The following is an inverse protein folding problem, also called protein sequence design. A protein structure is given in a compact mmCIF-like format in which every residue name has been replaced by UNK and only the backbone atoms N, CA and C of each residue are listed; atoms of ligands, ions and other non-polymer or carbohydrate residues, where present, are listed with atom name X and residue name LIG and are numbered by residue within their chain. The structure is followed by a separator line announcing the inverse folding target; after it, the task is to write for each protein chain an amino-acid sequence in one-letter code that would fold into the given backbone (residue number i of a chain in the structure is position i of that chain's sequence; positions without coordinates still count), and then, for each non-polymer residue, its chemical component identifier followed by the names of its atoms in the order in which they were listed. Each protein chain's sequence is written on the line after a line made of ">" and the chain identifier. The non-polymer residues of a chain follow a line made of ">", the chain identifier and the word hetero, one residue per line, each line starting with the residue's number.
data_IF_658208169430
#
_entry.id   IF_658208169430
#
_cell.length_a   1.000
_cell.length_b   1.000
_cell.length_c   1.000
_cell.angle_alpha   90.00
_cell.angle_beta   90.00
_cell.angle_gamma   90.00
#
_symmetry.space_group_name_H-M   'P 1'
#
loop_
_entity.id
_entity.type
_entity.pdbx_description
1 polymer ?
#
# COMPACT_ATOMS: atom_id res chain seq x y z
N UNK A 1 -19.69 0.91 -1.77
CA UNK A 1 -20.23 2.12 -0.61
C UNK A 1 -21.59 2.10 -0.24
N UNK A 2 -22.48 2.80 0.95
CA UNK A 2 -23.92 2.68 0.46
C UNK A 2 -24.04 4.17 0.82
N UNK A 3 -25.44 4.55 0.30
CA UNK A 3 -25.95 6.26 0.41
C UNK A 3 -25.36 7.24 1.34
N UNK A 4 -25.25 6.32 2.19
CA UNK A 4 -25.11 6.71 3.69
C UNK A 4 -23.64 7.18 3.87
N UNK A 5 -22.63 6.40 3.27
CA UNK A 5 -20.99 6.35 3.51
C UNK A 5 -20.67 7.35 2.36
N UNK A 6 -21.19 7.61 1.26
CA UNK A 6 -21.27 8.32 0.14
C UNK A 6 -21.13 10.06 0.66
N UNK A 7 -22.17 10.19 1.39
CA UNK A 7 -22.50 11.21 1.92
C UNK A 7 -21.72 11.58 3.01
N UNK A 8 -21.11 10.59 3.87
CA UNK A 8 -20.19 11.14 4.84
C UNK A 8 -19.16 11.90 4.35
N UNK A 9 -18.57 11.08 3.47
CA UNK A 9 -17.34 10.81 2.61
C UNK A 9 -17.26 12.29 1.97
N UNK A 10 -18.15 12.45 0.99
CA UNK A 10 -18.31 13.57 0.12
C UNK A 10 -19.50 14.77 0.09
N UNK A 11 -19.76 14.83 1.06
CA UNK A 11 -20.75 15.81 1.39
C UNK A 11 -22.24 15.43 0.44
N UNK A 12 -22.72 16.68 0.58
CA UNK A 12 -23.94 16.99 -0.20
C UNK A 12 -23.47 16.93 -1.56
N UNK A 13 -24.18 16.13 -2.92
CA UNK A 13 -23.96 16.61 -3.91
C UNK A 13 -25.48 17.08 -4.77
N UNK A 14 -25.17 17.97 -5.44
CA UNK A 14 -26.05 18.84 -6.59
C UNK A 14 -26.97 17.80 -6.75
N UNK A 15 -28.38 18.00 -7.13
CA UNK A 15 -28.99 16.88 -8.38
C UNK A 15 -28.29 16.53 -9.66
N UNK A 16 -27.62 17.65 -9.99
CA UNK A 16 -26.98 16.89 -11.36
C UNK A 16 -25.93 16.25 -11.57
N UNK A 17 -25.59 16.05 -10.43
CA UNK A 17 -24.50 14.89 -10.30
C UNK A 17 -24.41 13.48 -9.84
N UNK A 18 -24.03 12.91 -11.40
CA UNK A 18 -23.95 11.36 -10.94
C UNK A 18 -22.69 10.54 -10.43
N UNK A 19 -22.90 9.58 -9.55
CA UNK A 19 -22.11 9.05 -8.99
C UNK A 19 -22.11 7.70 -9.69
N UNK A 20 -20.51 7.26 -10.00
CA UNK A 20 -20.62 5.88 -10.81
C UNK A 20 -19.42 4.96 -9.44
N UNK A 21 -19.83 4.64 -8.62
CA UNK A 21 -19.18 3.17 -8.22
C UNK A 21 -17.94 2.31 -9.28
N UNK A 22 -17.28 2.17 -8.83
CA UNK A 22 -16.83 0.96 -10.24
C UNK A 22 -16.21 -0.19 -9.29
N UNK A 23 -16.80 -0.99 -10.37
CA UNK A 23 -16.44 -2.36 -9.71
C UNK A 23 -15.68 -3.35 -10.69
N UNK A 24 -14.29 -3.30 -10.34
CA UNK A 24 -13.14 -4.19 -11.68
C UNK A 24 -13.85 -5.36 -12.14
N UNK A 25 -14.71 -6.30 -11.75
CA UNK A 25 -15.14 -7.25 -12.03
C UNK A 25 -16.63 -6.92 -13.54
N UNK A 26 -16.41 -5.65 -13.44
CA UNK A 26 -17.76 -5.36 -14.37
C UNK A 26 -17.13 -5.43 -16.03
N UNK A 27 -16.74 -6.38 -16.42
CA UNK A 27 -15.78 -6.15 -17.75
C UNK A 27 -16.52 -5.42 -19.06
N UNK A 28 -18.08 -5.56 -19.24
CA UNK A 28 -18.89 -4.97 -20.17
C UNK A 28 -18.79 -3.45 -19.67
N UNK A 29 -18.64 -3.10 -18.98
CA UNK A 29 -17.95 -1.27 -18.96
C UNK A 29 -16.53 -0.81 -18.72
N UNK A 30 -15.83 -1.66 -19.20
CA UNK A 30 -14.75 -1.19 -19.35
C UNK A 30 -13.83 -1.40 -20.95
N UNK A 31 -13.51 0.18 -20.91
CA UNK A 31 -12.80 0.10 -22.53
C UNK A 31 -11.62 0.30 -22.58
N UNK A 32 -11.17 -0.73 -23.35
CA UNK A 32 -9.93 -1.20 -23.63
C UNK A 32 -8.95 0.54 -24.63
N UNK A 33 -7.47 0.53 -23.67
CA UNK A 33 -6.70 1.54 -24.24
C UNK A 33 -5.33 0.57 -24.66
N UNK A 34 -5.28 -0.60 -24.72
CA UNK A 34 -3.98 -1.25 -25.65
C UNK A 34 -3.63 -1.54 -24.36
N UNK A 35 -2.56 -2.26 -24.53
CA UNK A 35 -1.08 -2.81 -23.59
C UNK A 35 0.22 -1.87 -23.65
N UNK A 36 0.34 -1.91 -21.93
CA UNK A 36 1.60 -1.31 -22.35
C UNK A 36 2.44 -2.59 -20.75
N UNK A 37 4.01 -3.09 -21.25
CA UNK A 37 4.93 -4.05 -20.32
C UNK A 37 4.04 -5.22 -20.17
N UNK A 38 2.95 -5.90 -20.91
CA UNK A 38 2.23 -6.79 -20.93
C UNK A 38 1.13 -6.96 -19.92
N UNK A 39 0.93 -5.44 -19.62
CA UNK A 39 -0.23 -5.40 -18.89
C UNK A 39 -1.52 -4.91 -20.09
N UNK A 40 -3.17 -5.45 -20.12
CA UNK A 40 -4.31 -4.43 -20.70
C UNK A 40 -4.27 -3.15 -20.12
N UNK A 41 -4.48 -2.84 -20.46
CA UNK A 41 -4.77 -1.25 -19.93
C UNK A 41 -6.48 -1.19 -20.36
N UNK A 42 -7.44 -1.59 -19.46
CA UNK A 42 -9.10 -1.57 -19.20
C UNK A 42 -9.36 -0.65 -18.53
N UNK A 43 -10.27 0.08 -18.48
CA UNK A 43 -10.44 1.24 -17.72
C UNK A 43 -11.75 1.43 -17.70
N UNK A 44 -12.56 1.35 -16.30
CA UNK A 44 -14.48 1.84 -17.03
C UNK A 44 -14.35 3.41 -17.58
N UNK A 45 -15.69 2.54 -18.51
CA UNK A 45 -15.86 3.53 -19.58
C UNK A 45 -16.13 4.86 -19.29
N UNK A 46 -16.49 5.60 -18.08
CA UNK A 46 -17.16 6.71 -17.36
C UNK A 46 -15.63 7.45 -17.26
N UNK A 47 -14.61 6.93 -17.67
CA UNK A 47 -13.42 8.30 -17.78
C UNK A 47 -13.72 8.79 -19.26
N UNK A 48 -14.67 8.47 -19.83
CA UNK A 48 -14.71 9.23 -21.18
C UNK A 48 -15.85 10.65 -21.12
N UNK A 49 -14.64 11.82 -20.78
CA UNK A 49 -15.42 12.73 -20.42
C UNK A 49 -14.54 13.90 -21.32
N UNK A 50 -15.55 15.26 -21.24
CA UNK A 50 -14.61 16.24 -21.74
C UNK A 50 -13.24 17.30 -21.39
N UNK A 51 -13.26 16.85 -19.58
CA UNK A 51 -12.10 17.11 -18.70
C UNK A 51 -12.36 15.70 -17.47
N UNK A 52 -10.89 15.29 -17.75
CA UNK A 52 -11.58 14.40 -16.21
C UNK A 52 -10.30 14.71 -15.45
N UNK A 53 -10.68 14.77 -13.62
CA UNK A 53 -9.72 15.21 -13.36
C UNK A 53 -9.55 13.94 -12.29
N UNK A 54 -8.28 13.31 -11.35
CA UNK A 54 -8.30 12.28 -10.67
C UNK A 54 -7.69 13.45 -9.39
N UNK A 55 -8.49 12.95 -8.10
CA UNK A 55 -8.69 13.25 -6.80
C UNK A 55 -8.26 11.78 -6.13
N UNK A 56 -6.65 12.10 -5.31
CA UNK A 56 -6.22 11.53 -4.75
C UNK A 56 -4.91 12.14 -3.35
N UNK A 57 -3.98 10.79 -2.81
CA UNK A 57 -3.39 11.17 -2.08
C UNK A 57 -1.88 10.56 -2.52
N UNK A 58 -0.65 11.60 -1.97
CA UNK A 58 0.56 11.10 -2.00
C UNK A 58 1.00 10.40 -0.75
N UNK A 59 1.44 9.13 -0.60
CA UNK A 59 1.79 8.58 0.41
C UNK A 59 3.00 7.39 0.08
N UNK A 60 3.80 7.02 0.71
CA UNK A 60 4.89 6.12 0.40
C UNK A 60 3.91 4.84 0.27
N UNK A 61 4.44 3.66 -0.77
CA UNK A 61 3.68 2.48 -1.48
C UNK A 61 4.89 1.59 -1.68
N UNK A 62 4.85 0.16 -1.37
CA UNK A 62 5.30 -0.80 -1.89
C UNK A 62 5.40 -1.52 -3.42
N UNK A 63 4.58 -1.02 -4.31
CA UNK A 63 5.00 -1.54 -5.41
C UNK A 63 4.65 0.03 -6.40
N UNK A 64 4.54 0.66 -5.96
CA UNK A 64 4.87 2.14 -7.39
C UNK A 64 5.69 3.13 -6.28
N UNK A 65 6.09 2.61 -5.34
CA UNK A 65 7.19 3.64 -4.72
C UNK A 65 6.13 4.90 -3.72
N UNK A 66 5.38 5.44 -4.53
CA UNK A 66 4.72 6.41 -3.93
C UNK A 66 3.23 6.50 -4.72
N UNK A 67 2.08 6.75 -3.65
CA UNK A 67 0.64 6.75 -4.64
C UNK A 67 0.47 8.28 -5.05
N UNK A 68 -0.43 8.31 -5.70
CA UNK A 68 -0.93 9.81 -6.37
C UNK A 68 -0.90 9.82 -7.54
N UNK A 69 -0.96 10.77 -8.48
CA UNK A 69 -0.77 10.58 -10.00
C UNK A 69 -1.94 9.81 -10.42
N UNK A 70 -1.99 8.92 -12.23
CA UNK A 70 -2.83 8.57 -12.32
C UNK A 70 -2.84 6.79 -11.67
N UNK A 71 -2.37 6.93 -10.62
CA UNK A 71 -3.08 5.82 -9.40
C UNK A 71 -4.44 5.21 -9.37
N UNK A 72 -5.00 6.74 -9.91
CA UNK A 72 -6.18 6.83 -9.26
C UNK A 72 -7.18 6.18 -10.68
N UNK A 73 -6.67 5.66 -11.73
CA UNK A 73 -6.81 5.20 -13.17
C UNK A 73 -6.37 3.86 -12.60
N UNK A 74 -5.35 3.76 -12.79
CA UNK A 74 -4.62 2.15 -12.34
C UNK A 74 -4.01 2.12 -11.13
N UNK A 75 -4.52 1.50 -10.08
CA UNK A 75 -5.25 0.34 -10.35
C UNK A 75 -6.81 0.92 -9.55
N UNK A 76 -6.91 2.26 -9.67
CA UNK A 76 -8.48 2.54 -8.71
C UNK A 76 -9.93 2.63 -9.88
N UNK A 77 -9.45 2.39 -11.46
CA UNK A 77 -10.61 2.86 -12.00
C UNK A 77 -10.91 1.48 -13.25
N UNK A 78 -9.31 0.79 -12.96
CA UNK A 78 -9.00 -0.47 -13.94
C UNK A 78 -9.77 -1.75 -13.94
N UNK A 79 -10.11 -2.11 -15.08
CA UNK A 79 -10.68 -4.01 -14.79
C UNK A 79 -9.34 -4.35 -13.73
N UNK A 80 -10.32 -5.78 -13.03
CA UNK A 80 -9.81 -6.88 -12.42
C UNK A 80 -8.22 -7.11 -12.97
N UNK A 81 -8.44 -7.55 -14.36
CA UNK A 81 -6.90 -8.05 -15.13
C UNK A 81 -6.41 -7.18 -15.15
N UNK A 82 -6.76 -5.91 -15.16
CA UNK A 82 -5.71 -4.82 -15.40
C UNK A 82 -4.40 -4.56 -13.62
N UNK A 83 -5.29 -4.84 -12.85
CA UNK A 83 -5.36 -4.18 -11.63
C UNK A 83 -4.27 -5.86 -11.45
N UNK A 84 -4.60 -6.90 -11.46
CA UNK A 84 -3.95 -8.01 -11.20
C UNK A 84 -2.16 -8.45 -11.81
N UNK A 85 -2.24 -8.05 -13.07
CA UNK A 85 -1.21 -8.15 -14.38
C UNK A 85 -0.34 -7.20 -13.86
N UNK A 86 -0.87 -5.39 -13.67
CA UNK A 86 0.23 -4.73 -12.81
C UNK A 86 0.84 -4.98 -12.02
N UNK A 87 -0.18 -5.57 -10.96
CA UNK A 87 0.73 -5.80 -9.52
C UNK A 87 1.12 -7.27 -9.25
N UNK A 88 1.37 -8.29 -10.41
CA UNK A 88 2.26 -9.57 -10.39
C UNK A 88 3.11 -8.83 -11.02
N UNK A 89 3.28 -7.81 -12.35
CA UNK A 89 4.39 -7.10 -13.02
C UNK A 89 5.75 -6.58 -12.00
N UNK A 90 4.94 -6.11 -11.18
CA UNK A 90 5.31 -5.14 -10.07
C UNK A 90 6.09 -5.93 -8.98
N UNK A 91 5.46 -7.39 -8.55
CA UNK A 91 6.51 -8.12 -8.27
C UNK A 91 7.56 -8.91 -8.58
N UNK A 92 7.52 -9.65 -10.15
CA UNK A 92 8.36 -10.16 -11.34
C UNK A 92 9.15 -9.33 -11.52
N UNK A 93 9.21 -8.13 -12.01
CA UNK A 93 9.79 -7.64 -12.98
C UNK A 93 10.51 -6.36 -12.33
N UNK A 94 9.44 -5.63 -11.70
CA UNK A 94 9.54 -3.96 -11.16
C UNK A 94 11.06 -4.01 -10.42
N UNK A 95 11.95 -3.10 -10.21
CA UNK A 95 12.57 -2.96 -9.02
C UNK A 95 11.64 -2.17 -7.81
N UNK A 96 10.76 -1.90 -7.91
CA UNK A 96 9.63 -1.51 -6.89
C UNK A 96 9.77 -1.74 -5.48
N UNK A 97 9.60 -0.18 -4.63
CA UNK A 97 10.16 -0.73 -3.24
C UNK A 97 9.60 0.62 -2.78
N UNK A 98 9.15 0.97 -1.52
CA UNK A 98 8.26 1.79 -0.66
C UNK A 98 9.41 3.13 -0.89
N UNK A 99 9.43 4.24 -1.36
CA UNK A 99 9.66 5.52 -1.79
C UNK A 99 10.29 5.41 -2.76
N UNK A 100 10.94 4.16 -3.52
CA UNK A 100 11.30 4.54 -4.91
C UNK A 100 10.65 4.85 -5.96
N UNK A 101 10.30 5.83 -6.42
CA UNK A 101 9.69 6.54 -7.01
C UNK A 101 10.14 6.09 -8.87
N UNK A 102 11.17 6.01 -9.01
CA UNK A 102 11.23 5.42 -10.45
C UNK A 102 11.33 3.77 -10.73
N UNK A 103 10.03 3.38 -11.40
CA UNK A 103 10.53 1.89 -11.40
C UNK A 103 9.59 1.56 -12.35
N UNK A 104 9.15 0.37 -13.02
CA UNK A 104 7.98 0.17 -13.95
C UNK A 104 6.93 0.43 -13.72
N UNK A 105 6.80 -0.52 -12.24
CA UNK A 105 5.15 0.06 -12.02
C UNK A 105 4.41 0.90 -12.00
N UNK A 106 5.28 2.08 -11.52
CA UNK A 106 4.93 3.76 -11.65
C UNK A 106 5.01 4.40 -14.03
N UNK A 107 6.34 3.69 -14.10
CA UNK A 107 5.51 3.95 -15.28
C UNK A 107 4.50 3.24 -16.01
N UNK A 108 4.59 1.98 -16.02
CA UNK A 108 2.96 1.80 -16.60
C UNK A 108 1.60 2.62 -16.05
N UNK A 109 1.99 3.06 -14.38
CA UNK A 109 0.85 4.16 -14.41
C UNK A 109 0.68 4.90 -15.33
N UNK A 110 2.12 5.84 -15.66
CA UNK A 110 1.91 7.05 -16.13
C UNK A 110 1.28 6.99 -17.38
N UNK A 111 1.80 6.12 -18.15
CA UNK A 111 1.54 5.49 -19.30
C UNK A 111 -0.33 5.04 -19.67
N UNK A 112 -0.88 4.36 -18.32
CA UNK A 112 -1.88 4.44 -18.28
C UNK A 112 -2.63 5.78 -18.08
N UNK A 113 -2.60 6.60 -17.46
CA UNK A 113 -3.21 8.07 -17.26
C UNK A 113 -2.67 9.02 -18.71
N UNK A 114 -2.13 8.53 -19.46
CA UNK A 114 -1.46 9.26 -20.69
C UNK A 114 -2.51 9.17 -21.71
N UNK A 115 -2.85 7.57 -22.17
CA UNK A 115 -3.57 6.92 -22.99
C UNK A 115 -4.84 6.84 -22.66
N UNK A 116 -5.78 7.01 -21.49
CA UNK A 116 -7.06 7.31 -20.68
C UNK A 116 -7.06 8.82 -21.07
N UNK A 117 -6.42 9.63 -21.49
CA UNK A 117 -6.29 11.00 -21.06
C UNK A 117 -6.88 11.66 -19.68
N UNK A 118 -6.17 11.62 -18.57
CA UNK A 118 -6.42 11.75 -18.01
C UNK A 118 -5.68 13.88 -17.79
N UNK A 119 -6.53 14.33 -17.68
CA UNK A 119 -6.18 15.80 -18.00
C UNK A 119 -5.26 16.50 -16.52
N UNK A 120 -6.29 16.32 -15.89
CA UNK A 120 -5.97 17.10 -14.43
C UNK A 120 -5.77 15.60 -13.35
N UNK A 121 -4.68 16.05 -12.20
CA UNK A 121 -4.85 15.86 -10.63
C UNK A 121 -5.10 17.08 -9.80
N UNK A 122 -5.47 16.36 -8.76
CA UNK A 122 -5.18 17.38 -7.34
C UNK A 122 -4.96 16.37 -6.16
N UNK A 123 -3.57 16.20 -6.14
CA UNK A 123 -3.14 15.67 -5.19
C UNK A 123 -2.99 15.84 -3.59
N UNK A 124 -3.48 15.68 -2.84
CA UNK A 124 -2.70 15.59 -1.10
C UNK A 124 -1.88 15.07 -0.47
N UNK A 125 -1.04 15.75 0.10
CA UNK A 125 0.17 15.14 0.49
C UNK A 125 -0.14 15.63 2.00
N UNK A 126 0.47 14.61 2.71
CA UNK A 126 0.78 14.67 4.29
C UNK A 126 1.66 15.69 5.02
N UNK A 127 1.93 15.36 6.71
CA UNK A 127 2.96 15.44 7.21
C UNK A 127 2.96 13.93 8.21
N UNK A 128 3.89 14.22 9.50
CA UNK A 128 4.35 12.79 9.87
C UNK A 128 3.01 12.39 10.99
N UNK A 129 2.11 13.57 11.13
CA UNK A 129 1.36 13.43 12.26
C UNK A 129 -0.41 12.91 11.13
N UNK A 130 -0.36 12.89 9.74
CA UNK A 130 -0.97 12.54 9.36
C UNK A 130 -2.11 13.67 8.81
N UNK A 131 -1.59 14.89 9.20
CA UNK A 131 -2.59 16.25 8.45
C UNK A 131 -2.21 16.32 7.24
N UNK A 132 -3.16 16.91 6.67
CA UNK A 132 -2.94 17.39 5.15
C UNK A 132 -1.89 18.65 5.02
N UNK A 133 -0.45 18.31 4.71
CA UNK A 133 0.67 19.60 4.72
C UNK A 133 0.68 20.03 3.15
N UNK A 134 -0.39 20.16 2.68
CA UNK A 134 -0.65 20.33 1.26
C UNK A 134 -1.41 19.53 0.20
N UNK A 135 -1.37 20.54 -1.37
CA UNK A 135 -2.26 20.07 -2.35
C UNK A 135 -0.77 20.66 -3.49
N UNK A 136 -1.02 19.41 -4.55
CA UNK A 136 -0.16 19.95 -5.75
C UNK A 136 -1.47 19.17 -6.84
N UNK A 137 -1.19 20.08 -7.71
CA UNK A 137 -1.96 19.92 -9.24
C UNK A 137 -2.28 20.57 -10.40
N UNK A 138 -2.12 19.89 -10.91
CA UNK A 138 -1.75 19.52 -12.74
C UNK A 138 -1.31 18.35 -13.60
N UNK A 139 -0.79 18.63 -14.79
CA UNK A 139 -0.06 17.18 -15.11
C UNK A 139 -0.10 15.81 -14.50
N UNK A 140 -0.60 14.94 -14.69
CA UNK A 140 -0.59 14.09 -13.41
C UNK A 140 0.96 13.06 -13.53
N UNK A 141 1.63 13.51 -14.37
CA UNK A 141 3.38 13.32 -14.15
C UNK A 141 3.92 14.16 -13.32
N UNK A 142 4.00 15.61 -13.85
CA UNK A 142 4.61 16.57 -13.58
C UNK A 142 4.04 16.60 -11.90
N UNK A 143 2.94 17.11 -11.91
CA UNK A 143 2.28 17.61 -10.42
C UNK A 143 2.48 16.65 -9.37
N UNK A 144 2.47 15.14 -9.63
CA UNK A 144 2.79 14.34 -9.07
C UNK A 144 4.70 14.51 -8.47
N UNK A 145 5.12 14.22 -9.34
CA UNK A 145 6.74 14.41 -9.27
C UNK A 145 7.17 15.80 -7.99
N UNK A 146 6.21 16.91 -8.35
CA UNK A 146 6.36 17.67 -7.55
C UNK A 146 5.82 17.48 -6.27
N UNK A 147 4.40 16.84 -6.04
CA UNK A 147 4.11 16.47 -4.58
C UNK A 147 4.89 15.47 -3.80
N UNK A 148 5.25 14.31 -4.55
CA UNK A 148 6.42 13.38 -4.09
C UNK A 148 7.65 14.41 -3.54
N UNK A 149 8.26 15.40 -4.09
CA UNK A 149 9.22 15.97 -3.51
C UNK A 149 8.77 16.79 -2.01
N UNK A 150 7.41 17.47 -2.11
CA UNK A 150 7.27 18.21 -1.42
C UNK A 150 6.42 17.06 0.12
N UNK A 151 5.80 16.16 -0.32
CA UNK A 151 5.84 14.71 0.66
C UNK A 151 7.20 14.04 1.39
N UNK A 152 8.39 13.71 0.42
CA UNK A 152 9.31 13.25 1.18
C UNK A 152 10.09 14.55 2.21
N UNK A 153 10.23 15.42 2.09
CA UNK A 153 10.42 16.67 3.18
C UNK A 153 9.73 16.21 4.29
N UNK A 154 8.12 16.35 4.69
CA UNK A 154 7.28 15.45 5.79
C UNK A 154 8.09 14.28 6.18
N UNK A 155 8.12 13.38 5.11
CA UNK A 155 7.67 12.15 5.70
C UNK A 155 9.24 11.38 5.82
N UNK A 156 10.29 11.75 5.31
CA UNK A 156 11.46 11.49 5.02
C UNK A 156 12.31 11.41 6.85
N UNK A 157 12.87 10.20 7.24
CA UNK A 157 13.43 10.22 7.99
C UNK A 157 14.94 9.15 8.03
N UNK A 158 15.98 9.92 8.51
CA UNK A 158 17.21 9.42 8.20
C UNK A 158 17.78 8.65 9.72
N UNK A 159 18.23 7.46 8.86
CA UNK A 159 18.91 6.61 10.34
C UNK A 159 20.53 6.60 9.79
N UNK A 160 21.34 6.22 10.65
CA UNK A 160 22.88 5.78 10.34
C UNK A 160 22.74 4.58 10.28
N UNK A 161 21.40 3.76 10.82
CA UNK A 161 21.98 2.19 10.84
C UNK A 161 20.67 1.18 11.13
N UNK A 162 20.40 0.43 10.32
CA UNK A 162 19.09 -0.28 10.94
C UNK A 162 19.20 -0.94 12.36
N UNK A 163 18.07 -1.01 13.48
CA UNK A 163 17.96 -1.72 14.39
C UNK A 163 17.50 -2.89 14.22
N UNK A 164 17.53 -3.13 15.57
CA UNK A 164 17.46 -4.93 16.42
C UNK A 164 16.00 -4.77 16.27
N UNK A 165 15.18 -3.68 17.09
CA UNK A 165 13.87 -3.97 16.97
C UNK A 165 13.42 -2.48 16.36
N UNK A 166 12.07 -2.83 15.93
CA UNK A 166 11.64 -1.68 15.34
C UNK A 166 9.88 -1.64 16.34
N UNK A 167 9.49 -0.87 16.66
CA UNK A 167 8.05 -0.46 17.23
C UNK A 167 7.45 0.46 16.39
N UNK A 168 6.08 0.32 15.99
CA UNK A 168 5.63 1.32 14.62
C UNK A 168 4.36 0.60 15.02
N UNK A 169 3.54 1.78 14.66
CA UNK A 169 1.52 1.92 14.09
C UNK A 169 1.45 2.30 12.90
N UNK A 170 0.47 1.03 12.49
CA UNK A 170 -0.18 1.03 11.54
C UNK A 170 -1.05 2.27 11.22
N UNK A 171 -0.96 3.05 11.93
CA UNK A 171 -1.94 4.36 11.67
C UNK A 171 -1.23 5.13 9.96
N UNK A 172 -2.28 5.20 9.49
CA UNK A 172 -3.29 5.32 8.98
C UNK A 172 -4.51 4.12 8.55
N UNK A 173 -3.58 2.86 8.36
CA UNK A 173 -4.45 2.16 7.50
C UNK A 173 -4.20 0.65 8.85
N UNK A 174 -5.54 0.66 9.90
CA UNK A 174 -5.62 0.64 11.56
C UNK A 174 -6.47 -0.94 11.41
N UNK A 175 -7.70 -1.00 10.47
CA UNK A 175 -8.63 -1.85 10.53
C UNK A 175 -8.40 -2.97 10.31
N UNK A 176 -7.14 -4.13 8.96
CA UNK A 176 -7.04 -5.28 8.52
C UNK A 176 -5.87 -5.27 8.12
N UNK A 177 -5.47 -6.68 8.77
CA UNK A 177 -4.08 -6.62 8.34
C UNK A 177 -3.52 -6.99 7.23
N UNK A 178 -4.24 -6.84 5.96
CA UNK A 178 -3.90 -6.49 4.85
C UNK A 178 -3.37 -4.86 4.29
N UNK A 179 -4.45 -3.73 5.45
CA UNK A 179 -3.89 -2.79 5.11
C UNK A 179 -3.51 -2.16 5.91
N UNK A 180 -2.89 -2.69 6.84
CA UNK A 180 -1.34 -3.09 8.08
C UNK A 180 0.06 -3.52 7.42
N UNK A 181 0.03 -4.26 6.56
CA UNK A 181 1.21 -3.93 6.08
C UNK A 181 1.79 -3.30 5.74
N UNK A 182 1.11 -2.21 5.20
CA UNK A 182 2.32 -0.96 5.29
C UNK A 182 2.66 -0.32 5.83
N UNK A 183 2.60 -0.89 7.34
CA UNK A 183 3.74 -0.69 8.28
C UNK A 183 4.49 -1.82 8.32
N UNK A 184 3.98 -3.04 8.04
CA UNK A 184 5.64 -3.84 7.80
C UNK A 184 6.29 -3.81 6.72
N UNK A 185 6.32 -3.03 5.88
CA UNK A 185 7.00 -2.70 4.50
C UNK A 185 7.93 -1.41 4.84
N UNK A 186 7.20 -0.44 5.55
CA UNK A 186 7.89 0.46 6.06
C UNK A 186 9.09 0.23 7.06
N UNK A 187 8.42 -0.48 8.48
CA UNK A 187 9.39 -1.34 9.21
C UNK A 187 10.61 -2.30 8.51
N UNK A 188 10.62 -2.71 7.35
CA UNK A 188 11.50 -3.51 6.88
C UNK A 188 12.49 -2.49 6.43
N UNK A 189 12.39 -2.02 6.15
CA UNK A 189 13.66 -0.96 5.46
C UNK A 189 14.35 -0.73 6.93
N UNK A 190 13.98 -0.41 8.03
CA UNK A 190 14.77 0.20 9.17
C UNK A 190 15.50 -1.09 10.07
N UNK A 191 14.56 -2.01 9.94
CA UNK A 191 14.54 -3.75 10.71
C UNK A 191 16.05 -4.07 10.59
N UNK A 192 16.94 -5.21 11.43
CA UNK A 192 17.89 -5.90 10.68
C UNK A 192 17.26 -7.06 10.50
N UNK A 193 17.77 -7.77 9.32
CA UNK A 193 17.10 -9.04 9.06
C UNK A 193 17.79 -9.52 10.60
N UNK A 194 16.47 -10.40 10.91
CA UNK A 194 16.72 -11.42 12.42
C UNK A 194 15.91 -10.50 13.46
N UNK A 195 15.78 -9.47 12.90
CA UNK A 195 15.37 -8.72 14.05
C UNK A 195 13.79 -8.42 14.45
N UNK A 196 13.57 -7.55 15.32
CA UNK A 196 12.14 -7.88 15.91
C UNK A 196 11.26 -6.51 15.16
N UNK A 197 10.15 -6.68 14.67
CA UNK A 197 9.11 -5.65 14.71
C UNK A 197 7.82 -5.43 15.69
N UNK A 198 7.21 -4.68 16.12
CA UNK A 198 6.49 -4.33 17.11
C UNK A 198 4.98 -3.45 16.65
N UNK A 199 3.85 -4.32 15.93
CA UNK A 199 3.13 -3.29 14.73
C UNK A 199 2.15 -3.36 16.09
N UNK A 200 1.86 -2.10 16.51
CA UNK A 200 0.62 -1.90 17.11
C UNK A 200 -0.58 -1.23 16.14
N UNK A 201 -1.79 -2.05 16.42
CA UNK A 201 -3.32 -1.72 15.51
C UNK A 201 -4.11 -2.44 15.84
N UNK A 202 -5.48 -1.27 15.58
CA UNK A 202 -6.59 -2.55 16.25
C UNK A 202 -7.53 -3.64 15.78
N UNK A 203 -6.73 -3.81 14.64
CA UNK A 203 -7.25 -4.90 13.42
C UNK A 203 -8.83 -5.48 13.56
N UNK A 204 -9.82 -4.35 13.97
CA UNK A 204 -10.98 -4.64 13.97
C UNK A 204 -11.72 -5.94 12.72
N UNK A 205 -11.16 -5.69 12.02
CA UNK A 205 -11.57 -6.73 10.45
C UNK A 205 -10.75 -7.71 10.48
N UNK A 206 -9.72 -7.80 10.92
CA UNK A 206 -9.10 -8.93 11.21
C UNK A 206 -8.18 -9.23 9.69
N UNK A 207 -8.41 -10.41 9.06
CA UNK A 207 -7.26 -10.01 7.48
C UNK A 207 -7.66 -9.21 6.69
N UNK A 208 -9.29 -8.29 6.69
CA UNK A 208 -9.66 -7.95 5.85
C UNK A 208 -11.22 -8.79 4.70
N UNK A 209 -11.02 -8.22 3.58
CA UNK A 209 -12.31 -8.80 2.62
C UNK A 209 -11.39 -10.01 1.57
N UNK A 210 -9.98 -10.09 1.44
CA UNK A 210 -9.67 -11.24 0.83
C UNK A 210 -9.12 -12.61 1.44
N UNK A 211 -10.29 -13.65 0.61
CA UNK A 211 -10.91 -14.76 1.84
C UNK A 211 -9.46 -15.75 1.70
N UNK A 212 -8.77 -15.36 0.58
CA UNK A 212 -7.56 -16.58 0.67
C UNK A 212 -5.91 -16.04 1.47
N UNK A 213 -6.12 -14.60 1.42
CA UNK A 213 -5.21 -14.06 2.29
C UNK A 213 -4.54 -14.67 3.25
N UNK A 214 -4.90 -14.82 4.29
CA UNK A 214 -4.64 -15.33 5.85
C UNK A 214 -4.08 -16.98 5.22
N UNK A 215 -4.62 -17.62 4.45
CA UNK A 215 -4.48 -19.03 4.10
C UNK A 215 -2.82 -19.01 3.11
N UNK A 216 -3.09 -18.06 2.51
CA UNK A 216 -1.39 -17.77 1.80
C UNK A 216 -0.18 -17.51 2.71
N UNK A 217 -0.39 -17.01 3.73
CA UNK A 217 0.21 -16.89 4.57
C UNK A 217 0.94 -17.67 5.01
N UNK A 218 0.27 -19.00 5.06
CA UNK A 218 0.88 -20.05 5.59
C UNK A 218 2.36 -21.10 4.83
N UNK A 219 2.02 -20.20 3.28
CA UNK A 219 2.80 -20.77 2.77
C UNK A 219 4.39 -20.22 2.31
N UNK A 220 5.36 -20.48 2.00
CA UNK A 220 6.73 -19.56 1.97
C UNK A 220 6.85 -18.97 0.41
N UNK A 221 7.65 -18.21 0.04
CA UNK A 221 7.12 -17.18 -0.71
C UNK A 221 7.43 -17.71 -2.17
N UNK A 222 8.51 -18.66 -1.86
CA UNK A 222 8.89 -19.61 -3.25
C UNK A 222 7.04 -20.50 -3.98
N UNK A 223 6.52 -21.01 -2.68
CA UNK A 223 5.17 -21.58 -3.18
C UNK A 223 3.95 -20.38 -4.09
N UNK A 224 4.26 -19.41 -3.00
CA UNK A 224 3.00 -18.13 -3.78
C UNK A 224 3.16 -18.22 -4.74
N UNK A 225 4.84 -17.95 -5.47
CA UNK A 225 5.23 -17.23 -6.72
C UNK A 225 5.19 -18.15 -8.00
N UNK A 226 5.03 -19.46 -7.46
CA UNK A 226 4.96 -20.75 -8.37
C UNK A 226 3.12 -20.83 -8.43
N UNK A 227 2.75 -20.47 -7.41
CA UNK A 227 0.88 -20.42 -7.52
C UNK A 227 0.80 -19.23 -8.44
N UNK A 228 1.53 -17.90 -8.09
CA UNK A 228 0.95 -17.11 -8.78
C UNK A 228 1.45 -16.85 -10.46
N UNK A 229 2.00 -18.11 -10.81
CA UNK A 229 2.72 -18.06 -12.02
C UNK A 229 1.57 -18.51 -13.07
N UNK A 230 0.42 -19.97 -12.31
CA UNK A 230 -0.44 -20.67 -12.53
C UNK A 230 -1.55 -19.92 -12.43
N UNK A 231 -2.07 -18.59 -11.70
CA UNK A 231 -3.48 -18.35 -11.39
C UNK A 231 -4.21 -18.04 -12.78
N UNK A 232 -5.33 -19.06 -13.09
CA UNK A 232 -6.82 -18.22 -13.80
C UNK A 232 -7.90 -18.03 -12.83
N UNK A 233 -8.06 -17.84 -11.47
CA UNK A 233 -9.14 -17.06 -11.30
C UNK A 233 -9.49 -16.95 -9.79
N UNK A 234 -9.02 -17.06 -8.23
CA UNK A 234 -9.18 -16.90 -7.06
C UNK A 234 -8.87 -16.07 -6.27
N UNK A 235 -9.18 -14.42 -6.26
CA UNK A 235 -8.53 -13.73 -5.16
C UNK A 235 -7.13 -13.71 -6.10
N UNK A 236 -6.57 -13.55 -6.95
CA UNK A 236 -5.12 -13.53 -7.27
C UNK A 236 -4.48 -12.27 -6.82
N UNK A 237 -5.42 -10.95 -6.20
CA UNK A 237 -4.54 -10.10 -5.20
C UNK A 237 -3.90 -10.30 -4.13
N UNK A 238 -4.90 -11.49 -3.49
CA UNK A 238 -4.22 -12.42 -2.07
C UNK A 238 -2.92 -12.54 -2.54
N UNK A 239 -2.42 -13.25 -3.36
CA UNK A 239 -1.20 -14.06 -3.44
C UNK A 239 -0.32 -12.92 -3.80
N UNK A 240 -0.54 -11.73 -4.19
CA UNK A 240 0.36 -10.70 -4.28
C UNK A 240 0.44 -9.97 -3.21
N UNK A 241 -0.67 -9.80 -2.10
CA UNK A 241 -0.17 -9.46 -0.77
C UNK A 241 0.34 -10.11 0.27
N UNK A 242 0.13 -11.34 -0.09
CA UNK A 242 0.55 -12.41 0.66
C UNK A 242 2.22 -12.37 0.57
N UNK A 243 2.56 -12.96 -0.66
CA UNK A 243 4.21 -12.55 -1.12
C UNK A 243 4.63 -11.67 -0.07
N UNK A 244 4.04 -10.12 -0.41
CA UNK A 244 4.86 -9.19 0.19
C UNK A 244 5.02 -8.88 1.40
N UNK A 245 4.15 -9.30 2.17
CA UNK A 245 3.97 -9.80 3.32
C UNK A 245 5.24 -11.04 4.03
N UNK A 246 5.02 -12.23 3.34
CA UNK A 246 6.01 -13.22 3.78
C UNK A 246 7.21 -12.81 3.72
N UNK A 247 7.61 -12.26 2.43
CA UNK A 247 9.26 -11.61 2.41
C UNK A 247 9.77 -10.61 3.29
N UNK A 248 8.40 -9.94 4.57
CA UNK A 248 9.15 -9.90 5.48
C UNK A 248 9.30 -10.35 6.65
N UNK A 249 8.14 -11.70 6.16
CA UNK A 249 8.18 -12.84 7.83
C UNK A 249 9.31 -13.44 7.76
N UNK A 250 9.52 -13.51 6.51
CA UNK A 250 10.99 -14.64 6.40
C UNK A 250 12.20 -14.13 7.26
N UNK A 251 12.12 -12.93 7.16
CA UNK A 251 13.60 -12.00 7.57
C UNK A 251 13.37 -11.68 8.84
N UNK A 252 11.96 -11.35 9.48
CA UNK A 252 11.60 -10.36 10.15
C UNK A 252 10.83 -11.13 11.30
N UNK A 253 10.82 -11.38 12.66
CA UNK A 253 9.98 -11.79 13.72
C UNK A 253 8.98 -10.52 13.83
N UNK A 254 7.92 -10.65 13.36
CA UNK A 254 6.23 -9.80 13.98
C UNK A 254 5.84 -9.99 15.00
N UNK A 255 5.70 -9.03 16.01
CA UNK A 255 4.69 -8.61 16.99
C UNK A 255 3.78 -7.89 16.96
N UNK A 256 2.44 -8.46 17.18
CA UNK A 256 1.19 -7.68 16.99
C UNK A 256 0.42 -6.98 18.24
N UNK A 257 0.40 -6.13 18.95
CA UNK A 257 0.12 -5.02 19.95
C UNK A 257 -1.44 -4.88 19.33
N UNK A 258 -2.02 -5.78 19.78
CA UNK A 258 -3.47 -5.59 19.37
C UNK A 258 -5.06 -5.94 20.47
N UNK A 259 -5.79 -5.62 20.62
CA UNK A 259 -6.44 -5.95 22.12
C UNK A 259 -8.34 -6.79 20.52
N UNK A 260 -7.43 -7.24 19.54
CA UNK A 260 -8.71 -7.86 18.61
C UNK A 260 -9.02 -8.89 18.69
N UNK A 261 -10.06 -9.29 18.59
CA UNK A 261 -11.24 -10.67 18.61
C UNK A 261 -10.60 -11.62 17.69
N UNK A 262 -9.36 -11.58 16.91
CA UNK A 262 -9.29 -12.32 16.13
C UNK A 262 -7.62 -12.79 16.35
N UNK A 263 -7.33 -12.73 17.68
CA UNK A 263 -6.13 -13.15 18.45
C UNK A 263 -5.88 -14.56 17.92
N UNK A 264 -6.50 -15.43 17.86
CA UNK A 264 -6.70 -17.05 17.65
C UNK A 264 -5.80 -17.05 16.24
N UNK A 265 -6.64 -16.75 15.57
CA UNK A 265 -6.62 -16.73 13.98
C UNK A 265 -4.96 -16.26 13.79
N UNK A 266 -4.53 -15.02 14.76
CA UNK A 266 -3.18 -14.59 14.27
C UNK A 266 -1.67 -15.35 14.33
N UNK A 267 -2.54 -16.16 15.94
CA UNK A 267 -1.70 -17.61 16.82
C UNK A 267 -1.33 -18.39 15.59
N UNK A 268 -2.85 -18.83 15.17
CA UNK A 268 -2.22 -19.83 14.02
C UNK A 268 -1.52 -19.64 13.02
N UNK A 269 -0.98 -18.33 12.62
CA UNK A 269 0.19 -18.24 11.77
C UNK A 269 1.49 -17.85 12.19
N UNK A 270 1.68 -18.13 13.12
CA UNK A 270 2.96 -17.80 14.28
C UNK A 270 3.22 -15.68 14.11
N UNK A 271 1.71 -15.59 13.97
CA UNK A 271 1.89 -13.96 14.20
C UNK A 271 1.21 -13.68 15.68
N UNK A 272 1.93 -13.72 17.04
CA UNK A 272 1.69 -13.92 18.14
C UNK A 272 1.15 -12.08 18.55
N UNK A 273 -0.25 -11.74 18.43
CA UNK A 273 -0.80 -11.18 19.39
C UNK A 273 -1.18 -10.51 20.97
N UNK A 274 -0.61 -9.61 21.42
CA UNK A 274 -0.64 -9.69 22.88
C UNK A 274 -1.12 -7.82 23.16
N UNK A 275 -2.15 -7.62 23.73
CA UNK A 275 -2.82 -6.54 24.31
C UNK A 275 -1.99 -5.61 25.16
N UNK A 276 -0.75 -5.91 25.64
CA UNK A 276 0.08 -5.21 26.36
C UNK A 276 1.60 -4.90 25.65
N UNK A 277 1.27 -3.72 25.16
CA UNK A 277 2.28 -2.96 24.35
C UNK A 277 3.98 -3.34 25.72
N UNK A 278 3.77 -2.95 26.83
CA UNK A 278 4.76 -3.21 27.67
C UNK A 278 5.52 -4.41 27.46
N UNK A 279 4.38 -5.30 28.22
CA UNK A 279 5.19 -6.66 27.90
C UNK A 279 5.50 -7.56 26.87
N UNK A 280 5.31 -6.78 25.80
CA UNK A 280 6.31 -6.92 24.52
C UNK A 280 7.37 -6.53 24.29
N UNK A 281 7.52 -4.72 24.84
CA UNK A 281 8.48 -4.26 25.06
C UNK A 281 9.58 -4.90 25.88
N UNK A 282 9.58 -5.18 26.75
CA UNK A 282 10.31 -5.43 27.91
C UNK A 282 10.96 -6.81 27.93
N UNK A 283 10.17 -7.25 26.91
CA UNK A 283 10.88 -8.91 26.59
C UNK A 283 11.53 -8.54 25.27
N UNK A 284 11.90 -7.28 24.41
CA UNK A 284 12.45 -7.39 23.44
C UNK A 284 13.41 -7.09 23.58
N UNK A 285 13.54 -5.75 24.31
CA UNK A 285 14.52 -4.20 24.27
C UNK A 285 15.18 -4.71 26.09
N UNK A 286 16.59 -5.15 25.34
CA UNK A 286 17.40 -5.42 26.60
C UNK A 286 18.62 -4.36 26.13
N UNK A 287 19.58 -4.17 27.14
CA UNK A 287 20.74 -3.58 26.95
C UNK A 287 21.27 -4.24 25.52
N UNK A 288 22.37 -3.72 25.08
CA UNK A 288 23.08 -3.42 23.75
C UNK A 288 21.80 -3.35 22.06
N UNK A 289 20.79 -3.93 22.42
CA UNK A 289 20.03 -4.11 21.06
C UNK A 289 19.42 -2.21 21.34
N UNK A 290 19.74 -1.80 19.41
CA UNK A 290 19.05 -0.71 18.74
C UNK A 290 17.69 -1.06 18.94
N UNK A 291 16.82 0.06 19.10
CA UNK A 291 15.64 0.16 19.02
C UNK A 291 14.79 1.70 18.08
N UNK A 292 13.92 1.61 16.98
CA UNK A 292 13.17 2.57 16.42
C UNK A 292 11.65 2.38 17.16
N UNK A 293 11.36 4.15 16.90
CA UNK A 293 9.94 4.18 17.15
C UNK A 293 9.64 4.84 15.74
N UNK A 294 9.09 4.08 14.79
CA UNK A 294 7.97 4.84 13.84
C UNK A 294 6.47 5.01 14.48
N UNK A 295 6.22 6.68 14.04
CA UNK A 295 5.02 7.15 14.65
C UNK A 295 4.11 6.72 14.11
N UNK A 296 4.01 6.46 12.78
CA UNK A 296 3.10 5.41 11.79
C UNK A 296 3.90 4.97 10.31
N UNK A 297 3.17 4.28 9.79
CA UNK A 297 3.00 3.92 8.51
C UNK A 297 3.56 4.86 7.24
N UNK A 298 3.46 6.19 7.50
CA UNK A 298 3.21 7.69 6.45
C UNK A 298 5.02 7.86 6.72
N UNK A 299 6.34 7.38 7.66
CA UNK A 299 7.08 7.53 7.86
C UNK A 299 7.94 6.71 6.65
N UNK A 300 9.06 7.61 6.16
CA UNK A 300 9.64 6.77 4.92
C UNK A 300 11.12 6.76 6.03
N UNK A 301 11.58 5.60 6.24
CA UNK A 301 12.87 5.57 6.51
C UNK A 301 13.73 5.49 5.46
N UNK A 302 14.81 6.11 5.55
CA UNK A 302 15.97 5.93 4.80
C UNK A 302 17.53 5.64 5.80
N UNK A 303 18.47 4.89 5.02
CA UNK A 303 19.46 4.49 5.80
C UNK A 303 20.66 4.79 5.14
N UNK A 304 21.62 6.58 5.73
CA UNK A 304 22.02 7.36 5.35
C UNK A 304 23.45 6.89 5.72
N UNK A 305 24.03 6.19 4.31
CA UNK A 305 25.40 5.88 4.49
C UNK A 305 26.79 6.62 4.16
N UNK A 306 26.34 7.99 5.29
CA UNK A 306 27.56 9.11 5.18
C UNK A 306 28.58 8.72 6.00
N UNK A 307 29.72 8.33 5.55
CA UNK A 307 30.99 8.10 6.13
C UNK A 307 31.25 9.31 6.94
N UNK A 308 31.83 9.48 8.06
CA UNK A 308 32.04 10.43 8.88
C UNK A 308 33.64 10.68 8.46
#
# INVERSE_FOLDING_TARGET
>A
MKPEELQEKFGVFSSDTRIVQHKAEETAKMKDFGEFLEVPIQVNEAIEADLTVGIGSIVPHRFSGWSGGAKIVLPGVASYESVFKSHRMAILKSKADVGVFENEFRELIDETGSRVGLDFIINFYYDINGSTAGTVAGNHVLALRKGVELARKQLLRQYRERTDVTVISSFPSVTDFWQCGKALYTSDLITKDGGDIVMVSSLDEGFGDHPLFASLLKLEENEILEKLDMITTEDPLAYVAAYAVRKVLQKKKVHIVSDTKFAEEFDELGLRVNPDIQSVVDRLICPGKSVSVLQNSLVLPEITTEEV
#
